data_IF_208465481935
#
_entry.id   IF_208465481935
#
_cell.length_a   1.000
_cell.length_b   1.000
_cell.length_c   1.000
_cell.angle_alpha   90.00
_cell.angle_beta   90.00
_cell.angle_gamma   90.00
#
_symmetry.space_group_name_H-M   'P 1'
#
loop_
_entity.id
_entity.type
_entity.pdbx_description
1 polymer ?
#
# COMPACT_ATOMS: atom_id res chain seq x y z
N UNK A 1 -0.02 7.22 8.55
CA UNK A 1 -1.05 7.19 7.56
C UNK A 1 -0.91 7.23 6.39
N UNK A 2 0.63 8.01 6.28
CA UNK A 2 0.92 8.20 4.57
C UNK A 2 1.37 6.49 4.12
N UNK A 3 2.19 5.95 4.80
CA UNK A 3 2.67 4.53 4.24
C UNK A 3 1.36 3.66 4.19
N UNK A 4 0.51 3.73 5.27
CA UNK A 4 -0.79 2.88 4.94
C UNK A 4 -1.67 3.28 3.40
N UNK A 5 -1.48 4.66 3.77
CA UNK A 5 -2.28 4.62 2.45
C UNK A 5 -1.38 5.04 1.07
N UNK A 6 -0.30 4.72 1.09
CA UNK A 6 0.15 3.98 -0.05
C UNK A 6 0.31 2.62 -0.57
N UNK A 7 0.35 1.86 1.12
CA UNK A 7 0.56 0.47 0.48
C UNK A 7 -1.25 -0.36 0.31
N UNK A 8 -2.26 0.55 0.76
CA UNK A 8 -3.43 0.08 0.68
C UNK A 8 -3.99 0.62 -0.71
N UNK A 9 -3.05 1.97 -1.38
CA UNK A 9 -4.29 3.02 -2.17
C UNK A 9 -5.34 4.20 -1.74
N UNK A 10 -5.41 3.88 -0.85
CA UNK A 10 -6.72 4.25 -0.23
C UNK A 10 -6.49 5.47 1.16
N UNK A 11 -6.87 6.14 1.21
CA UNK A 11 -7.01 7.60 1.95
C UNK A 11 -7.03 6.59 3.29
N UNK A 12 -6.33 6.87 4.46
CA UNK A 12 -6.05 6.21 6.20
C UNK A 12 -5.49 7.38 6.79
N UNK A 13 -6.44 8.05 7.89
CA UNK A 13 -6.41 8.35 8.77
C UNK A 13 -5.31 8.44 10.57
N UNK A 14 -6.15 6.96 10.45
CA UNK A 14 -5.38 6.47 11.87
C UNK A 14 -5.96 4.65 11.24
N UNK A 15 -4.71 3.99 10.73
CA UNK A 15 -4.26 3.57 10.40
C UNK A 15 -4.18 2.06 11.56
N UNK A 16 -3.94 2.69 12.48
CA UNK A 16 -3.98 1.90 14.35
C UNK A 16 -5.12 1.57 15.34
N UNK A 17 -6.66 2.17 14.22
CA UNK A 17 -7.53 2.26 15.13
C UNK A 17 -7.75 0.71 15.38
N UNK A 18 -7.78 0.37 16.91
CA UNK A 18 -8.58 -0.97 17.19
C UNK A 18 -9.98 -1.16 17.10
N UNK A 19 -10.88 -0.34 16.65
CA UNK A 19 -12.19 -0.44 16.46
C UNK A 19 -12.74 -0.95 14.91
N UNK A 20 -13.07 -1.55 14.97
CA UNK A 20 -13.36 -2.00 13.07
C UNK A 20 -14.32 -3.09 13.42
N UNK A 21 -15.44 -2.51 12.42
CA UNK A 21 -16.70 -3.13 11.93
C UNK A 21 -16.99 -3.74 10.63
N UNK A 22 -16.70 -5.09 10.18
CA UNK A 22 -17.28 -5.50 8.95
C UNK A 22 -18.30 -6.02 8.84
N UNK A 23 -18.49 -5.89 7.43
CA UNK A 23 -19.72 -7.54 7.08
C UNK A 23 -19.49 -8.43 7.19
N UNK A 24 -19.96 -9.45 7.16
CA UNK A 24 -19.25 -11.06 7.30
C UNK A 24 -19.65 -11.74 6.23
N UNK A 25 -20.23 -11.18 5.28
CA UNK A 25 -19.96 -11.68 3.61
C UNK A 25 -18.85 -10.65 2.85
N UNK A 26 -18.11 -10.15 3.23
CA UNK A 26 -16.93 -9.65 2.68
C UNK A 26 -16.38 -10.60 3.21
N UNK A 27 -16.12 -11.06 4.42
CA UNK A 27 -14.67 -11.94 5.09
C UNK A 27 -14.77 -13.10 4.75
N UNK A 28 -16.09 -13.82 4.86
CA UNK A 28 -16.65 -15.28 5.00
C UNK A 28 -15.71 -15.92 4.78
N UNK A 29 -14.72 -15.92 3.58
CA UNK A 29 -13.85 -17.09 3.11
C UNK A 29 -12.29 -16.96 3.07
N UNK A 30 -11.97 -15.95 4.39
CA UNK A 30 -10.78 -15.74 4.67
C UNK A 30 -10.71 -16.48 6.01
N UNK A 31 -9.30 -17.09 6.19
CA UNK A 31 -8.72 -17.50 7.28
C UNK A 31 -7.76 -16.26 8.27
N UNK A 32 -8.88 -15.31 8.58
CA UNK A 32 -8.28 -14.24 9.06
C UNK A 32 -7.60 -14.33 10.20
N UNK A 33 -8.00 -15.07 11.63
CA UNK A 33 -8.26 -15.57 12.64
C UNK A 33 -7.07 -15.65 12.77
N UNK A 34 -5.96 -16.62 11.90
CA UNK A 34 -5.14 -17.57 11.68
C UNK A 34 -3.54 -16.27 11.15
N UNK A 35 -4.00 -15.87 10.13
CA UNK A 35 -2.75 -15.07 9.43
C UNK A 35 -2.25 -13.86 10.25
N UNK A 36 -3.15 -13.35 11.43
CA UNK A 36 -1.91 -12.35 12.04
C UNK A 36 -2.28 -11.98 14.03
N UNK A 37 -1.13 -11.79 14.46
CA UNK A 37 -1.65 -11.68 15.60
C UNK A 37 -0.97 -10.74 16.30
N UNK A 38 -1.12 -9.95 17.29
CA UNK A 38 -0.41 -8.91 17.72
C UNK A 38 -0.73 -7.30 17.28
N UNK A 39 0.43 -6.55 17.36
CA UNK A 39 0.85 -5.48 17.17
C UNK A 39 0.53 -5.12 16.33
N UNK A 40 0.05 -4.10 15.48
CA UNK A 40 -0.22 -4.17 13.59
C UNK A 40 -1.37 -4.45 13.02
N UNK A 41 -1.74 -5.57 13.86
CA UNK A 41 -3.45 -6.13 13.60
C UNK A 41 -4.14 -4.95 12.61
N UNK A 42 -4.15 -3.85 12.67
CA UNK A 42 -5.18 -2.78 11.90
C UNK A 42 -4.79 -2.67 10.41
N UNK A 43 -2.85 -2.43 10.76
CA UNK A 43 -2.68 -2.47 9.23
C UNK A 43 -2.42 -3.63 8.16
N UNK A 44 -2.17 -4.43 8.83
CA UNK A 44 -2.77 -6.19 8.15
C UNK A 44 -3.99 -6.15 7.62
N UNK A 45 -4.96 -5.98 8.21
CA UNK A 45 -6.41 -5.75 8.36
C UNK A 45 -6.72 -4.78 6.58
N UNK A 46 -6.30 -3.70 6.97
CA UNK A 46 -6.35 -2.79 6.14
C UNK A 46 -5.79 -3.19 4.56
N UNK A 47 -4.71 -3.55 4.72
CA UNK A 47 -3.85 -4.15 3.47
C UNK A 47 -5.17 -5.14 2.89
N UNK A 48 -5.13 -6.07 3.51
CA UNK A 48 -5.98 -7.68 2.81
C UNK A 48 -7.27 -6.83 2.20
N UNK A 49 -8.11 -5.64 2.87
CA UNK A 49 -9.27 -5.28 2.54
C UNK A 49 -9.10 -4.73 1.02
N UNK A 50 -7.60 -4.02 1.14
CA UNK A 50 -6.81 -3.27 -0.27
C UNK A 50 -6.42 -4.44 -1.26
N UNK A 51 -6.19 -5.82 -0.84
CA UNK A 51 -5.49 -6.44 -1.74
C UNK A 51 -6.78 -7.28 -2.90
N UNK A 52 -7.92 -6.99 -1.74
CA UNK A 52 -9.65 -7.44 -2.38
C UNK A 52 -10.24 -6.42 -3.25
N UNK A 53 -10.04 -5.44 -3.12
CA UNK A 53 -10.80 -3.94 -3.41
C UNK A 53 -12.10 -4.21 -2.73
N UNK A 54 -11.61 -4.43 -1.51
CA UNK A 54 -13.09 -4.15 -0.32
C UNK A 54 -12.64 -2.42 0.07
N UNK A 55 -13.90 -2.02 -0.08
CA UNK A 55 -14.10 -0.46 0.00
C UNK A 55 -14.26 -0.07 1.93
N UNK A 56 -13.07 0.75 2.52
CA UNK A 56 -13.70 1.07 3.45
C UNK A 56 -14.03 2.46 4.12
N UNK A 57 -14.36 2.56 5.25
CA UNK A 57 -14.49 4.09 5.73
C UNK A 57 -14.28 4.24 7.02
N UNK A 58 -13.80 5.21 7.33
CA UNK A 58 -12.98 5.70 8.66
C UNK A 58 -14.46 6.71 9.24
N UNK A 59 -14.80 6.40 10.11
CA UNK A 59 -16.13 6.80 11.15
C UNK A 59 -15.51 7.70 12.44
N UNK A 60 -15.75 9.17 12.66
CA UNK A 60 -14.59 9.83 13.49
C UNK A 60 -15.35 9.31 14.79
N UNK A 61 -14.66 8.69 15.67
CA UNK A 61 -15.54 8.07 17.15
C UNK A 61 -14.12 8.88 18.10
N UNK A 62 -14.97 9.20 19.23
CA UNK A 62 -14.41 9.98 20.35
C UNK A 62 -13.36 8.98 21.19
N UNK A 63 -11.90 9.61 21.21
CA UNK A 63 -11.95 8.37 21.95
C UNK A 63 -11.37 9.01 23.27
N UNK A 64 -12.09 8.18 24.51
CA UNK A 64 -11.76 8.34 25.94
C UNK A 64 -10.27 7.74 26.18
N UNK A 65 -9.37 8.60 26.76
CA UNK A 65 -8.30 8.09 27.43
C UNK A 65 -8.81 8.31 28.96
N UNK A 66 -8.39 7.65 30.09
CA UNK A 66 -7.95 7.90 31.55
C UNK A 66 -6.66 7.90 31.52
N UNK A 67 -6.43 7.01 32.85
CA UNK A 67 -4.88 6.77 33.01
C UNK A 67 -3.69 5.70 32.18
N UNK A 68 -4.47 5.22 31.17
CA UNK A 68 -4.05 4.15 30.42
C UNK A 68 -2.59 4.76 29.50
N UNK A 69 -1.46 4.24 29.99
CA UNK A 69 -0.15 4.32 29.52
C UNK A 69 -0.18 3.29 28.00
N UNK A 70 0.70 3.57 27.59
CA UNK A 70 0.73 2.70 26.03
C UNK A 70 2.13 2.13 26.21
N UNK A 71 1.65 0.97 26.11
CA UNK A 71 2.66 -0.07 26.07
C UNK A 71 3.88 -0.57 25.22
N UNK A 72 2.72 0.66 23.78
CA UNK A 72 3.64 0.52 22.81
C UNK A 72 5.59 0.20 22.64
N UNK A 73 6.04 -0.39 22.31
CA UNK A 73 7.95 -0.30 22.50
C UNK A 73 7.96 0.24 20.95
N UNK A 74 7.75 1.73 20.85
CA UNK A 74 8.20 2.17 19.37
C UNK A 74 9.01 1.99 18.23
N UNK A 75 10.33 1.50 19.15
CA UNK A 75 11.25 1.11 18.44
C UNK A 75 11.41 -0.61 18.16
N UNK A 76 10.65 -1.15 18.67
CA UNK A 76 10.54 -2.59 17.94
C UNK A 76 9.33 -2.81 17.48
N UNK A 77 8.11 -1.51 16.94
CA UNK A 77 7.31 -2.20 16.57
C UNK A 77 6.98 -1.41 15.44
N UNK A 78 7.76 0.20 14.91
CA UNK A 78 8.46 0.42 13.83
C UNK A 78 8.66 -0.05 12.23
N UNK A 79 9.55 -1.11 13.04
CA UNK A 79 10.36 -1.68 11.75
C UNK A 79 9.69 -2.47 11.45
N UNK A 80 8.63 -3.23 11.87
CA UNK A 80 7.80 -4.72 11.60
C UNK A 80 6.31 -4.14 11.22
N UNK A 81 5.99 -2.78 11.40
CA UNK A 81 4.98 -1.92 10.47
C UNK A 81 5.25 -1.53 9.03
N UNK A 82 7.28 -1.23 9.49
CA UNK A 82 7.52 -0.56 7.94
C UNK A 82 7.76 -1.92 7.33
N UNK A 83 7.75 -3.15 7.74
CA UNK A 83 7.81 -4.57 6.45
C UNK A 83 6.93 -4.69 6.09
N UNK A 84 5.72 -4.79 6.92
CA UNK A 84 4.37 -5.14 6.76
C UNK A 84 3.91 -4.49 5.96
N UNK A 85 4.04 -3.12 5.61
CA UNK A 85 3.45 -2.08 5.00
C UNK A 85 4.09 -2.23 3.50
N UNK A 86 5.85 -1.88 3.73
CA UNK A 86 6.53 -2.59 2.56
C UNK A 86 5.86 -3.64 1.78
N UNK A 87 6.00 -4.98 2.39
CA UNK A 87 5.52 -6.37 1.81
C UNK A 87 4.23 -6.27 1.56
N UNK A 88 3.22 -5.74 1.78
CA UNK A 88 1.85 -5.39 1.29
C UNK A 88 1.86 -5.04 -0.09
N UNK A 89 2.26 -3.23 -0.15
CA UNK A 89 2.36 -2.69 -1.41
C UNK A 89 3.39 -3.48 -2.33
N UNK A 90 4.02 -4.05 -1.67
CA UNK A 90 4.40 -5.03 -3.19
C UNK A 90 3.76 -6.40 -3.48
N UNK A 91 3.11 -6.81 -2.82
CA UNK A 91 1.97 -7.78 -3.09
C UNK A 91 1.18 -7.46 -4.26
N UNK A 92 0.36 -6.21 -3.36
CA UNK A 92 -0.67 -5.70 -4.04
C UNK A 92 -0.02 -4.89 -5.80
N UNK A 93 0.94 -5.00 -5.45
CA UNK A 93 1.82 -4.18 -6.94
C UNK A 93 1.51 -5.18 -7.67
N UNK A 94 2.60 -6.01 -7.30
CA UNK A 94 3.27 -7.35 -8.16
C UNK A 94 1.68 -8.12 -8.68
N UNK A 95 0.79 -8.52 -7.54
CA UNK A 95 -0.78 -9.60 -7.98
C UNK A 95 -1.41 -8.81 -8.94
N UNK A 96 -1.79 -6.72 -8.85
CA UNK A 96 -2.75 -6.63 -9.61
C UNK A 96 -2.11 -6.06 -10.78
N UNK A 97 -0.61 -5.84 -10.77
CA UNK A 97 0.08 -5.58 -12.49
C UNK A 97 1.04 -5.87 -13.00
N UNK A 98 1.77 -6.82 -12.13
CA UNK A 98 2.23 -7.74 -12.95
C UNK A 98 2.06 -9.05 -13.31
N UNK A 99 1.12 -9.87 -11.87
CA UNK A 99 0.26 -11.04 -12.33
C UNK A 99 -0.65 -11.00 -12.62
N UNK A 100 -1.54 -9.51 -12.77
CA UNK A 100 -2.72 -9.38 -12.97
C UNK A 100 -3.92 -10.37 -12.65
N UNK A 101 -3.85 -10.39 -11.58
CA UNK A 101 -4.77 -11.37 -10.31
C UNK A 101 -5.53 -10.39 -10.42
N UNK A 102 -7.13 -11.48 -10.34
CA UNK A 102 -8.34 -10.86 -10.10
C UNK A 102 -8.34 -10.27 -8.79
N UNK A 103 -8.71 -9.44 -8.48
CA UNK A 103 -9.56 -9.46 -7.14
C UNK A 103 -10.39 -9.86 -6.72
N UNK A 104 -11.13 -9.76 -5.41
CA UNK A 104 -12.27 -10.45 -4.69
C UNK A 104 -13.68 -10.32 -5.28
N UNK A 105 -13.61 -9.74 -6.53
CA UNK A 105 -15.13 -9.37 -7.62
C UNK A 105 -14.84 -9.70 -9.40
N UNK A 106 -13.39 -10.32 -9.25
CA UNK A 106 -12.94 -10.86 -10.36
C UNK A 106 -13.03 -9.63 -11.38
N UNK A 107 -11.79 -7.99 -11.49
CA UNK A 107 -11.83 -7.26 -11.59
C UNK A 107 -10.22 -7.50 -12.09
N UNK A 108 -9.94 -7.04 -13.25
CA UNK A 108 -8.47 -6.99 -13.95
C UNK A 108 -7.62 -5.58 -14.25
N UNK A 109 -6.77 -5.36 -13.85
CA UNK A 109 -6.54 -4.06 -14.38
C UNK A 109 -6.09 -4.36 -15.91
N UNK A 110 -6.38 -3.47 -17.01
CA UNK A 110 -6.54 -3.57 -18.37
C UNK A 110 -4.16 -3.85 -18.41
N UNK A 111 -4.21 -5.06 -19.58
CA UNK A 111 -3.04 -4.83 -20.05
C UNK A 111 -2.22 -3.33 -20.23
N UNK A 112 -2.50 -2.26 -20.71
CA UNK A 112 -2.27 -1.14 -20.87
C UNK A 112 -1.56 -0.23 -19.41
N UNK A 113 -2.65 -0.11 -19.04
CA UNK A 113 -2.66 0.11 -17.47
C UNK A 113 -1.55 -0.40 -16.30
N UNK A 114 -1.23 -2.30 -16.56
CA UNK A 114 -0.39 -2.98 -16.07
C UNK A 114 0.85 -2.58 -16.36
N UNK A 115 1.16 -2.43 -17.91
CA UNK A 115 2.21 -2.03 -18.37
C UNK A 115 2.97 -0.69 -17.90
N UNK A 116 1.80 0.49 -18.12
CA UNK A 116 2.49 1.56 -17.71
C UNK A 116 2.77 1.70 -16.48
N UNK A 117 2.43 1.15 -15.24
CA UNK A 117 3.16 1.63 -13.88
C UNK A 117 3.97 0.63 -13.39
N UNK A 118 3.72 -1.04 -14.41
CA UNK A 118 4.85 -1.73 -13.54
C UNK A 118 6.61 -1.15 -14.42
N UNK A 119 6.43 -0.55 -16.03
CA UNK A 119 7.41 0.26 -16.41
C UNK A 119 7.81 1.37 -15.67
N UNK A 120 6.99 1.93 -15.49
CA UNK A 120 7.20 3.17 -14.29
C UNK A 120 7.86 2.90 -13.06
N UNK A 121 7.13 2.03 -12.55
CA UNK A 121 7.46 1.50 -11.35
C UNK A 121 8.97 1.17 -11.41
N UNK A 122 9.62 0.25 -11.91
CA UNK A 122 10.82 -0.99 -12.33
C UNK A 122 11.82 0.01 -12.69
N UNK A 123 11.31 1.18 -13.84
CA UNK A 123 12.25 2.44 -14.19
C UNK A 123 12.52 2.96 -13.26
N UNK A 124 11.86 3.65 -11.94
CA UNK A 124 12.37 4.25 -10.93
C UNK A 124 13.04 3.60 -10.23
N UNK A 125 13.27 2.40 -9.78
CA UNK A 125 14.02 1.46 -9.38
C UNK A 125 15.40 1.27 -9.75
N UNK A 126 15.31 1.17 -10.99
CA UNK A 126 16.45 1.09 -12.22
C UNK A 126 17.19 2.22 -11.85
N UNK A 127 16.62 3.72 -12.26
CA UNK A 127 17.03 4.51 -11.76
C UNK A 127 17.14 5.22 -10.48
N UNK A 128 17.02 4.47 -9.40
CA UNK A 128 17.47 4.90 -8.22
C UNK A 128 18.76 4.16 -8.03
N UNK A 129 18.64 2.61 -8.78
CA UNK A 129 20.01 1.95 -7.88
C UNK A 129 20.64 2.47 -8.61
N UNK A 130 21.24 3.14 -10.02
CA UNK A 130 22.11 3.98 -10.62
C UNK A 130 22.44 4.82 -10.52
N UNK A 131 22.09 5.57 -9.32
CA UNK A 131 22.66 6.70 -8.65
C UNK A 131 23.91 6.90 -8.46
N UNK A 132 24.03 5.96 -7.34
CA UNK A 132 25.70 5.50 -6.58
C UNK A 132 26.74 5.25 -8.28
N UNK A 133 26.09 4.45 -8.59
CA UNK A 133 27.34 4.25 -10.35
C UNK A 133 27.70 5.77 -11.02
N UNK A 134 26.22 6.68 -11.53
CA UNK A 134 26.81 7.47 -11.84
C UNK A 134 26.60 8.77 -11.60
N UNK A 135 26.97 9.24 -9.60
CA UNK A 135 27.21 10.21 -8.94
C UNK A 135 28.74 10.34 -8.91
N UNK A 136 29.60 9.45 -8.90
CA UNK A 136 31.14 9.30 -9.21
C UNK A 136 31.36 10.10 -10.28
N UNK A 137 31.09 9.91 -11.69
CA UNK A 137 31.31 10.23 -12.66
C UNK A 137 30.24 11.63 -12.82
N UNK A 138 29.53 11.86 -12.91
CA UNK A 138 28.99 13.38 -12.91
C UNK A 138 27.68 13.83 -11.86
N UNK A 139 27.48 14.76 -11.46
CA UNK A 139 26.48 14.77 -10.43
C UNK A 139 24.93 15.67 -11.45
N UNK A 140 25.42 15.81 -12.92
CA UNK A 140 24.39 16.11 -13.58
C UNK A 140 23.56 14.74 -13.73
N UNK A 141 24.21 13.93 -14.43
CA UNK A 141 23.91 12.39 -14.29
C UNK A 141 23.06 11.85 -13.39
N UNK A 142 23.51 12.33 -12.45
CA UNK A 142 22.69 11.62 -10.98
C UNK A 142 21.22 12.26 -11.03
N UNK A 143 21.67 13.65 -10.90
CA UNK A 143 20.49 14.42 -10.93
C UNK A 143 19.44 13.94 -11.74
N UNK A 144 19.61 13.93 -12.49
CA UNK A 144 18.79 13.32 -14.01
C UNK A 144 18.20 11.78 -13.83
N UNK A 145 19.06 10.91 -12.85
CA UNK A 145 18.27 9.59 -13.01
C UNK A 145 17.26 10.46 -11.79
N UNK A 146 17.45 10.99 -10.62
CA UNK A 146 16.74 11.40 -9.37
C UNK A 146 15.60 12.24 -10.06
N UNK A 147 15.29 12.59 -10.95
CA UNK A 147 14.46 13.19 -11.64
C UNK A 147 13.71 12.19 -12.30
N UNK A 148 13.94 11.31 -13.26
CA UNK A 148 13.17 9.97 -13.66
C UNK A 148 13.11 9.07 -12.53
N UNK A 149 13.47 9.16 -11.21
CA UNK A 149 12.87 8.21 -10.13
C UNK A 149 11.29 8.60 -10.04
N UNK A 150 11.46 9.95 -10.05
CA UNK A 150 10.77 10.66 -9.14
C UNK A 150 9.31 10.80 -9.86
N UNK A 151 9.58 11.14 -11.56
CA UNK A 151 8.76 11.21 -12.16
C UNK A 151 7.70 9.55 -12.57
N UNK A 152 8.84 9.13 -12.53
CA UNK A 152 8.16 7.23 -12.68
C UNK A 152 6.95 6.72 -11.30
N UNK A 153 7.77 7.15 -10.15
CA UNK A 153 7.14 6.99 -9.10
C UNK A 153 5.77 7.50 -9.05
N UNK A 154 5.98 9.04 -9.62
CA UNK A 154 4.85 9.79 -9.42
C UNK A 154 4.00 9.20 -10.58
N UNK A 155 3.79 8.98 -11.58
CA UNK A 155 3.11 8.23 -13.10
C UNK A 155 2.63 7.13 -12.45
N UNK A 156 3.33 6.52 -11.61
CA UNK A 156 3.02 4.86 -11.07
C UNK A 156 1.88 4.62 -10.10
N UNK A 157 2.15 5.60 -9.23
CA UNK A 157 1.27 6.51 -8.06
C UNK A 157 0.24 6.97 -8.77
N UNK A 158 -0.06 8.31 -9.96
CA UNK A 158 -1.37 8.25 -10.32
C UNK A 158 -2.21 7.52 -10.79
N UNK A 159 -1.75 6.39 -11.76
CA UNK A 159 -2.22 5.16 -12.15
C UNK A 159 -2.83 4.32 -11.23
N UNK A 160 -2.14 4.28 -10.26
CA UNK A 160 -2.14 3.18 -9.05
C UNK A 160 -3.79 4.09 -8.37
N UNK A 161 -3.49 5.45 -7.94
CA UNK A 161 -5.10 6.03 -7.71
C UNK A 161 -5.90 5.77 -8.90
N UNK A 162 -5.99 5.82 -9.79
CA UNK A 162 -6.73 5.80 -11.07
C UNK A 162 -7.79 4.32 -10.73
N UNK A 163 -6.74 3.29 -11.04
CA UNK A 163 -6.89 1.86 -10.90
C UNK A 163 -7.87 1.54 -9.34
N UNK A 164 -7.31 1.71 -8.47
CA UNK A 164 -7.61 1.60 -7.00
C UNK A 164 -9.72 2.26 -7.03
N UNK A 165 -9.53 3.47 -7.98
CA UNK A 165 -10.89 4.03 -7.88
C UNK A 165 -11.98 3.86 -8.87
N UNK A 166 -11.43 3.01 -9.88
CA UNK A 166 -12.40 2.36 -10.45
C UNK A 166 -13.07 1.04 -10.16
N UNK A 167 -11.74 0.15 -8.97
CA UNK A 167 -11.51 -0.85 -8.54
C UNK A 167 -12.72 -0.74 -7.15
N UNK A 168 -12.97 0.61 -6.81
CA UNK A 168 -13.90 0.25 -5.50
C UNK A 168 -15.24 1.19 -5.83
N UNK A 169 -15.69 1.87 -7.07
CA UNK A 169 -16.24 2.11 -7.61
C UNK A 169 -17.04 1.76 -9.09
N UNK A 170 -16.84 0.32 -9.08
CA UNK A 170 -17.69 -0.22 -10.15
C UNK A 170 -19.13 0.39 -10.83
N UNK A 171 -18.93 1.39 -12.03
CA UNK A 171 -20.42 1.37 -12.60
C UNK A 171 -21.25 0.42 -12.84
#
# INVERSE_FOLDING_TARGET
SLLTGLATGQKVQDPQCGYTAVRLDAVRHWDWVHEWSGYGYPNWWLLKLAERSIPFKEVPVRSVYRNEQSGIRVRRFLPKISALLFAGLWRRGIGWYLLRREDGRGNKASIATSSAISCSWFSSWVALAGIPLVATASIFVALGAVAVAITGFSIARILDKIEVQRRLNPN
#
